data_IF_637504444008
#
_entry.id   IF_637504444008
#
_cell.length_a   1.000
_cell.length_b   1.000
_cell.length_c   1.000
_cell.angle_alpha   90.00
_cell.angle_beta   90.00
_cell.angle_gamma   90.00
#
_symmetry.space_group_name_H-M   'P 1'
#
loop_
_entity.id
_entity.type
_entity.pdbx_description
1 polymer ?
#
# COMPACT_ATOMS: atom_id res chain seq x y z
N UNK A 1 -8.16 -8.70 15.81
CA UNK A 1 -8.00 -8.88 14.60
C UNK A 1 -6.93 -9.87 14.91
N UNK A 2 -6.77 -11.17 13.80
CA UNK A 2 -5.90 -11.35 13.70
C UNK A 2 -4.45 -11.01 14.28
N UNK A 3 -3.63 -11.22 15.05
CA UNK A 3 -1.93 -10.65 15.39
C UNK A 3 -1.18 -10.50 13.88
N UNK A 4 -1.41 -11.72 13.53
CA UNK A 4 -0.73 -11.51 12.42
C UNK A 4 -0.72 -10.96 11.19
N UNK A 5 -2.13 -10.91 11.07
CA UNK A 5 -2.53 -10.12 9.71
C UNK A 5 -2.25 -8.42 9.91
N UNK A 6 -2.68 -8.23 11.39
CA UNK A 6 -2.19 -6.84 11.63
C UNK A 6 -0.67 -6.21 11.40
N UNK A 7 0.05 -6.92 11.82
CA UNK A 7 1.40 -6.81 11.80
C UNK A 7 2.12 -6.77 9.97
N UNK A 8 1.40 -7.33 9.47
CA UNK A 8 1.35 -7.76 7.77
C UNK A 8 0.80 -6.10 7.09
N UNK A 9 -0.23 -5.75 7.34
CA UNK A 9 -0.77 -4.65 7.03
C UNK A 9 0.09 -3.49 7.57
N UNK A 10 0.38 -3.34 8.81
CA UNK A 10 1.81 -2.47 9.51
C UNK A 10 2.84 -2.29 8.45
N UNK A 11 3.34 -3.42 8.47
CA UNK A 11 4.92 -3.56 7.62
C UNK A 11 4.56 -3.24 6.12
N UNK A 12 3.30 -3.41 5.67
CA UNK A 12 2.90 -2.96 4.43
C UNK A 12 2.93 -1.25 3.98
N UNK A 13 2.10 -1.12 5.10
CA UNK A 13 1.93 0.66 5.36
C UNK A 13 3.54 1.38 5.48
N UNK A 14 4.22 0.78 6.39
CA UNK A 14 5.56 1.08 6.75
C UNK A 14 6.33 1.12 5.43
N UNK A 15 6.18 0.32 4.54
CA UNK A 15 6.71 0.31 3.52
C UNK A 15 6.37 1.21 1.91
N UNK A 16 4.59 1.54 1.99
CA UNK A 16 4.48 2.68 1.55
C UNK A 16 5.36 4.09 1.93
N UNK A 17 4.93 3.87 3.36
CA UNK A 17 5.38 5.56 3.30
C UNK A 17 6.61 5.82 3.41
N UNK A 18 7.75 4.59 3.14
CA UNK A 18 8.99 4.24 3.03
C UNK A 18 9.03 4.32 1.39
N UNK A 19 8.16 3.76 0.38
CA UNK A 19 8.01 4.37 -1.04
C UNK A 19 7.74 5.87 -1.41
N UNK A 20 6.66 6.18 -0.32
CA UNK A 20 6.28 7.68 -0.83
C UNK A 20 7.58 8.97 -0.28
N UNK A 21 8.49 8.29 1.11
CA UNK A 21 9.43 9.30 0.99
C UNK A 21 10.76 9.67 -0.31
N UNK A 22 10.69 8.15 0.06
CA UNK A 22 11.87 8.05 -1.90
C UNK A 22 11.38 9.15 -3.11
N UNK A 23 9.74 8.81 -3.42
CA UNK A 23 9.20 9.31 -4.71
C UNK A 23 9.84 10.74 -3.84
N UNK A 24 9.04 11.50 -2.87
CA UNK A 24 8.89 12.83 -2.60
C UNK A 24 10.36 13.41 -2.66
N UNK A 25 11.52 12.66 -2.36
CA UNK A 25 13.01 13.14 -2.05
C UNK A 25 13.38 13.00 -3.78
N UNK A 26 13.06 12.40 -4.23
CA UNK A 26 13.35 12.28 -6.13
C UNK A 26 12.85 13.07 -7.00
N UNK A 27 11.89 14.35 -6.32
CA UNK A 27 11.48 15.39 -6.47
C UNK A 27 9.74 15.09 -7.27
N UNK A 28 9.40 14.29 -6.95
CA UNK A 28 8.18 13.50 -7.64
C UNK A 28 7.03 13.57 -6.71
N UNK A 29 6.01 14.73 -7.12
CA UNK A 29 5.31 15.28 -5.95
C UNK A 29 4.00 14.31 -5.36
N UNK A 30 3.84 14.80 -4.40
CA UNK A 30 2.62 13.70 -3.40
C UNK A 30 1.32 14.11 -3.56
N UNK A 31 0.58 13.07 -3.97
CA UNK A 31 -0.72 14.04 -4.45
C UNK A 31 -1.88 13.99 -3.57
N UNK A 32 -2.26 14.94 -4.02
CA UNK A 32 -3.59 15.54 -2.78
C UNK A 32 -5.23 14.65 -3.22
N UNK A 33 -5.70 14.00 -4.42
CA UNK A 33 -6.29 12.63 -4.10
C UNK A 33 -5.57 11.76 -5.36
N UNK A 34 -6.13 10.32 -5.62
CA UNK A 34 -5.84 9.29 -6.65
C UNK A 34 -6.21 10.06 -7.89
N UNK A 35 -7.12 11.01 -7.97
CA UNK A 35 -7.28 11.50 -9.65
C UNK A 35 -5.93 12.45 -9.86
N UNK A 36 -5.79 13.37 -8.63
CA UNK A 36 -4.74 14.11 -8.83
C UNK A 36 -3.19 12.92 -9.31
N UNK A 37 -3.15 11.86 -8.50
CA UNK A 37 -1.91 11.24 -8.99
C UNK A 37 -2.30 10.49 -10.36
N UNK A 38 -3.26 10.05 -10.87
CA UNK A 38 -3.58 9.60 -11.85
C UNK A 38 -3.19 10.45 -12.78
N UNK A 39 -3.32 11.90 -13.00
CA UNK A 39 -3.21 13.37 -14.10
C UNK A 39 -1.43 13.49 -14.27
N UNK A 40 -0.65 12.93 -12.87
CA UNK A 40 0.79 12.99 -13.40
C UNK A 40 1.29 12.43 -14.47
N UNK A 41 1.87 13.27 -15.10
CA UNK A 41 3.06 12.78 -16.49
C UNK A 41 4.49 12.70 -15.80
N UNK A 42 4.59 11.50 -15.52
CA UNK A 42 6.17 10.94 -15.00
C UNK A 42 6.37 9.56 -15.31
N UNK A 43 7.69 9.65 -16.09
CA UNK A 43 8.63 8.27 -16.66
C UNK A 43 7.64 7.43 -15.95
N UNK A 44 7.45 6.34 -17.03
CA UNK A 44 7.27 4.86 -16.81
C UNK A 44 8.40 4.06 -17.54
N UNK A 45 8.77 2.99 -17.42
CA UNK A 45 8.74 3.01 -15.80
C UNK A 45 10.01 4.12 -15.86
N UNK A 46 10.00 4.66 -14.16
CA UNK A 46 10.59 5.62 -13.85
C UNK A 46 11.83 5.04 -12.61
N UNK A 47 12.81 6.13 -12.58
CA UNK A 47 14.11 5.50 -11.91
C UNK A 47 14.22 6.78 -10.39
N UNK A 48 14.48 6.60 -9.71
CA UNK A 48 14.44 7.32 -8.11
C UNK A 48 15.82 7.83 -8.06
N UNK A 49 16.26 9.09 -7.54
CA UNK A 49 17.86 9.27 -7.53
C UNK A 49 18.54 8.26 -6.97
N UNK A 50 18.03 7.21 -6.22
CA UNK A 50 18.99 6.15 -5.53
C UNK A 50 19.28 4.85 -6.76
N UNK A 51 18.65 4.89 -7.89
CA UNK A 51 18.58 4.02 -8.59
C UNK A 51 17.52 2.97 -8.33
N UNK A 52 16.50 3.13 -7.16
CA UNK A 52 15.28 2.82 -6.95
C UNK A 52 13.98 2.73 -7.86
N UNK A 53 13.89 1.67 -8.39
CA UNK A 53 13.17 1.37 -9.79
C UNK A 53 10.97 1.91 -9.62
N UNK A 54 10.73 2.69 -9.86
CA UNK A 54 8.90 2.90 -10.16
C UNK A 54 8.67 2.36 -11.20
N UNK A 55 7.08 2.38 -10.92
CA UNK A 55 6.28 1.95 -11.89
C UNK A 55 4.98 2.40 -11.81
N UNK A 56 4.44 3.91 -11.70
CA UNK A 56 2.87 4.23 -11.56
C UNK A 56 2.16 3.75 -12.85
N UNK A 57 0.93 3.51 -12.36
CA UNK A 57 -0.09 2.53 -12.53
C UNK A 57 -1.50 3.30 -12.63
N UNK A 58 -2.76 3.39 -13.11
CA UNK A 58 -3.61 3.98 -12.44
C UNK A 58 -3.87 5.34 -11.39
N UNK A 59 -4.13 5.00 -10.72
CA UNK A 59 -4.34 5.55 -9.11
C UNK A 59 -2.98 5.25 -8.05
N UNK A 60 -2.04 4.51 -8.43
CA UNK A 60 -1.16 3.92 -7.87
C UNK A 60 0.21 4.12 -8.46
N UNK A 61 1.06 2.95 -7.26
CA UNK A 61 2.29 3.02 -7.87
C UNK A 61 3.18 2.08 -7.66
N UNK A 62 3.71 0.98 -8.23
CA UNK A 62 5.07 -0.34 -7.63
C UNK A 62 6.36 0.11 -7.58
N UNK A 63 6.91 0.23 -6.32
CA UNK A 63 8.01 1.16 -5.75
C UNK A 63 8.93 -0.71 -5.26
N UNK A 64 10.11 -0.73 -5.75
CA UNK A 64 11.18 -2.00 -6.07
C UNK A 64 12.39 -1.47 -4.83
N UNK A 65 12.01 -1.39 -3.49
CA UNK A 65 12.79 -1.33 -2.22
C UNK A 65 13.88 -2.17 -2.17
N UNK A 66 14.75 -1.71 -1.57
CA UNK A 66 15.88 -2.85 -0.66
C UNK A 66 15.15 -4.00 0.40
N UNK A 67 14.06 -3.56 0.67
CA UNK A 67 13.73 -4.25 1.54
C UNK A 67 12.24 -5.19 1.10
N UNK A 68 12.12 -4.90 -0.13
CA UNK A 68 10.88 -5.39 -1.29
C UNK A 68 10.20 -4.80 -1.77
N UNK A 69 9.26 -4.99 -2.69
CA UNK A 69 8.63 -4.22 -3.30
C UNK A 69 7.23 -4.23 -2.79
N UNK A 70 6.33 -3.03 -2.76
CA UNK A 70 5.17 -2.19 -2.11
C UNK A 70 4.42 -1.70 -3.40
N UNK A 71 3.53 -2.27 -3.64
CA UNK A 71 2.22 -1.49 -4.87
C UNK A 71 1.17 -1.16 -4.17
N UNK A 72 0.87 -0.28 -4.22
CA UNK A 72 -0.37 0.44 -3.48
C UNK A 72 -1.19 1.21 -4.32
N UNK A 73 -2.32 1.84 -3.88
CA UNK A 73 -3.51 2.85 -4.94
C UNK A 73 -3.48 3.89 -4.05
N UNK A 74 -3.53 5.33 -4.17
CA UNK A 74 -3.80 6.31 -3.23
C UNK A 74 -5.22 6.10 -3.19
N UNK A 75 -5.55 6.59 -1.87
CA UNK A 75 -7.36 6.83 -1.79
C UNK A 75 -8.00 8.01 -2.09
N UNK A 76 -9.15 8.29 -2.26
CA UNK A 76 -10.21 9.35 -3.42
C UNK A 76 -8.91 10.71 -3.29
N UNK A 77 -8.97 10.75 -1.72
CA UNK A 77 -8.22 11.98 -1.12
C UNK A 77 -6.91 12.09 -0.82
N UNK A 78 -6.32 11.24 -1.78
CA UNK A 78 -4.74 11.27 -1.74
C UNK A 78 -4.41 10.26 -0.38
N UNK A 79 -5.04 9.58 0.59
CA UNK A 79 -4.82 8.26 1.50
C UNK A 79 -3.91 7.39 0.83
N UNK A 80 -2.99 7.42 2.34
CA UNK A 80 -1.50 6.17 1.59
C UNK A 80 -2.07 4.92 2.53
N UNK A 81 -2.35 5.16 3.58
CA UNK A 81 -2.81 3.58 4.39
C UNK A 81 -3.47 2.84 3.61
N UNK A 82 -4.42 2.91 2.66
CA UNK A 82 -4.87 2.19 2.21
C UNK A 82 -4.51 0.78 1.27
N UNK A 83 -5.37 -0.05 1.50
CA UNK A 83 -4.74 -1.15 1.40
C UNK A 83 -6.07 -1.99 0.44
N UNK A 84 -6.09 -2.87 -0.19
CA UNK A 84 -6.30 -4.72 -0.69
C UNK A 84 -5.99 -5.52 -0.29
N UNK A 85 -7.06 -6.73 0.09
CA UNK A 85 -6.56 -7.94 0.03
C UNK A 85 -5.70 -8.80 -1.04
N UNK A 86 -5.56 -8.18 -2.37
CA UNK A 86 -4.73 -8.04 -3.32
C UNK A 86 -3.18 -7.86 -2.71
N UNK A 87 -3.14 -6.81 -2.46
CA UNK A 87 -2.01 -5.92 -2.48
C UNK A 87 -1.22 -6.46 -1.10
N UNK A 88 -1.96 -6.77 -0.04
CA UNK A 88 -1.54 -7.29 1.10
C UNK A 88 -1.17 -9.07 0.72
N UNK A 89 -2.16 -9.68 0.11
CA UNK A 89 -1.58 -10.83 -0.72
C UNK A 89 -0.56 -10.69 -0.94
N UNK A 90 -0.38 -9.92 -2.61
CA UNK A 90 1.10 -10.15 -3.07
C UNK A 90 2.34 -9.70 -2.17
N UNK A 91 2.08 -8.39 -1.35
CA UNK A 91 3.98 -8.06 -0.10
C UNK A 91 3.76 -9.12 0.90
N UNK A 92 2.96 -9.40 0.91
CA UNK A 92 3.45 -11.23 1.64
C UNK A 92 4.19 -12.16 1.25
N UNK A 93 3.59 -12.24 0.19
CA UNK A 93 4.26 -13.47 -1.09
C UNK A 93 5.59 -14.08 -0.84
N UNK A 94 6.36 -13.22 -0.53
CA UNK A 94 8.13 -13.54 -0.58
C UNK A 94 8.53 -14.00 0.47
N UNK A 95 7.57 -13.84 1.49
CA UNK A 95 7.81 -14.51 2.94
C UNK A 95 6.84 -14.42 4.02
N UNK A 96 5.89 -15.61 3.82
CA UNK A 96 4.28 -16.14 3.82
C UNK A 96 4.80 -16.19 5.78
N UNK A 97 5.97 -17.06 5.63
CA UNK A 97 6.00 -17.71 6.90
C UNK A 97 6.69 -16.80 8.18
N UNK A 98 6.95 -15.99 7.75
CA UNK A 98 7.80 -14.42 8.28
C UNK A 98 6.07 -14.08 9.00
N UNK A 99 5.46 -13.68 8.30
CA UNK A 99 3.99 -13.06 8.88
C UNK A 99 3.36 -14.05 9.55
N UNK A 100 3.50 -15.60 9.83
CA UNK A 100 3.20 -16.65 10.26
C UNK A 100 1.93 -17.36 9.64
N UNK A 101 2.00 -17.01 8.08
CA UNK A 101 0.70 -17.88 6.89
C UNK A 101 1.34 -18.73 6.13
N UNK A 102 1.01 -20.00 6.38
CA UNK A 102 0.97 -20.94 5.39
C UNK A 102 0.78 -20.49 4.17
N UNK A 103 0.16 -20.13 3.36
CA UNK A 103 -0.41 -20.01 2.63
C UNK A 103 -0.91 -18.85 2.12
N UNK A 104 -1.08 -18.17 0.53
CA UNK A 104 -1.56 -16.82 0.42
C UNK A 104 -3.37 -16.87 0.92
N UNK A 105 -3.94 -18.25 0.58
CA UNK A 105 -5.05 -18.63 1.16
C UNK A 105 -5.81 -18.27 2.36
N UNK A 106 -4.54 -18.16 3.45
CA UNK A 106 -4.97 -18.44 4.34
C UNK A 106 -4.84 -16.22 4.88
N UNK A 107 -3.99 -16.06 4.36
CA UNK A 107 -4.01 -14.21 4.27
C UNK A 107 -5.08 -13.60 3.94
N UNK A 108 -5.83 -14.36 2.78
CA UNK A 108 -6.71 -13.92 2.12
C UNK A 108 -7.99 -14.51 3.11
N UNK A 109 -8.11 -15.32 4.02
CA UNK A 109 -9.24 -15.99 4.84
C UNK A 109 -8.78 -15.03 5.89
N UNK A 110 -7.98 -14.44 6.72
CA UNK A 110 -8.03 -13.74 7.44
C UNK A 110 -8.10 -12.00 7.29
N UNK A 111 -8.07 -11.89 6.12
CA UNK A 111 -8.69 -10.54 5.92
C UNK A 111 -9.87 -10.91 5.78
N UNK A 112 -10.72 -10.87 4.81
CA UNK A 112 -12.24 -11.55 4.66
C UNK A 112 -12.77 -11.73 6.34
N UNK A 113 -11.89 -12.27 7.14
CA UNK A 113 -12.71 -12.43 8.40
C UNK A 113 -12.47 -11.13 9.00
N UNK A 114 -11.88 -10.38 8.79
CA UNK A 114 -11.56 -8.52 9.47
C UNK A 114 -12.44 -7.54 9.19
N UNK A 115 -12.80 -8.35 7.80
CA UNK A 115 -13.79 -7.21 7.08
C UNK A 115 -14.86 -7.51 7.50
N UNK A 116 -15.50 -9.28 8.03
CA UNK A 116 -16.96 -9.65 8.19
C UNK A 116 -17.19 -8.77 9.93
N UNK A 117 -15.96 -9.01 10.31
CA UNK A 117 -16.10 -8.69 12.11
C UNK A 117 -16.03 -6.82 12.13
N UNK A 118 -15.61 -6.01 11.12
CA UNK A 118 -15.57 -4.81 11.11
C UNK A 118 -14.58 -3.62 11.47
N UNK A 119 -13.36 -5.33 12.05
CA UNK A 119 -12.26 -4.25 11.70
C UNK A 119 -11.38 -4.00 11.10
N UNK A 120 -11.59 -4.24 9.58
CA UNK A 120 -11.13 -3.75 8.43
C UNK A 120 -12.76 -2.68 7.54
N UNK A 121 -12.57 -1.94 6.98
CA UNK A 121 -13.59 -1.10 6.50
C UNK A 121 -13.23 -1.07 4.99
N UNK A 122 -14.18 -1.61 3.91
CA UNK A 122 -13.98 -1.45 2.04
C UNK A 122 -15.21 -0.07 2.18
N UNK A 123 -14.57 1.18 2.31
CA UNK A 123 -15.72 1.94 0.98
C UNK A 123 -16.01 1.19 -0.19
N UNK A 124 -16.96 2.18 -1.21
CA UNK A 124 -17.49 1.93 -2.32
C UNK A 124 -15.88 1.95 -2.96
N UNK A 125 -14.93 2.27 -2.74
CA UNK A 125 -13.58 2.95 -3.56
C UNK A 125 -12.78 1.17 -3.63
N UNK A 126 -11.74 1.28 -4.02
CA UNK A 126 -10.68 0.42 -4.80
C UNK A 126 -9.93 -0.32 -3.42
N UNK A 127 -9.69 0.62 -2.15
CA UNK A 127 -8.98 0.05 -0.97
C UNK A 127 -9.72 0.69 0.05
N UNK A 128 -9.52 -0.43 1.31
CA UNK A 128 -9.85 -1.00 2.59
C UNK A 128 -8.87 -0.18 3.22
N UNK A 129 -9.41 0.30 4.80
CA UNK A 129 -8.31 0.40 5.85
C UNK A 129 -8.84 0.01 7.23
N UNK A 130 -8.04 0.25 8.40
CA UNK A 130 -8.22 0.04 9.54
C UNK A 130 -9.64 0.71 9.89
N UNK A 131 -10.38 0.01 10.77
CA UNK A 131 -11.47 0.62 11.38
C UNK A 131 -10.54 1.46 12.86
N UNK A 132 -11.40 2.77 12.75
CA UNK A 132 -11.13 3.45 13.75
C UNK A 132 -9.41 3.98 14.07
N UNK A 133 -8.62 3.73 12.83
CA UNK A 133 -7.64 4.58 12.68
C UNK A 133 -7.63 5.80 12.13
N UNK A 134 -6.85 6.70 12.37
CA UNK A 134 -6.52 8.02 11.41
C UNK A 134 -5.91 7.81 10.20
N UNK A 135 -6.47 8.32 9.01
CA UNK A 135 -6.45 8.32 7.87
C UNK A 135 -4.65 8.95 7.71
N UNK A 136 -4.20 8.65 7.04
CA UNK A 136 -2.47 8.90 6.58
C UNK A 136 -2.47 9.42 5.46
N UNK A 137 -2.36 10.64 5.00
CA UNK A 137 -2.07 11.26 3.42
C UNK A 137 -0.76 11.28 2.84
N UNK A 138 -0.89 11.54 1.17
CA UNK A 138 0.54 11.19 0.96
C UNK A 138 1.44 12.56 1.09
N UNK A 139 0.51 13.87 1.67
CA UNK A 139 0.58 15.18 1.64
C UNK A 139 1.71 15.24 2.56
N UNK A 140 1.29 14.00 3.62
CA UNK A 140 1.96 14.32 5.40
C UNK A 140 2.90 13.63 5.06
N UNK A 141 3.70 12.77 4.52
CA UNK A 141 4.75 11.77 4.22
C UNK A 141 5.64 12.57 3.92
#
# INVERSE_FOLDING_TARGET
>A
MNPHLHRLIRDYQASVHMALQKLQASGIRMPTSAMDWAGMDLPLPGMLEDGIRYYKHGIGCAVWLPSGTVDFDFGDHGEADGFNRGRITQFAMPNLAAYGFKTPEAVKAAFDQAVASGEIVCPESTVCYLAGSDRVYATDV
#
